data_IF_861783432252
#
_entry.id   IF_861783432252
#
_cell.length_a   1.000
_cell.length_b   1.000
_cell.length_c   1.000
_cell.angle_alpha   90.00
_cell.angle_beta   90.00
_cell.angle_gamma   90.00
#
_symmetry.space_group_name_H-M   'P 1'
#
loop_
_entity.id
_entity.type
_entity.pdbx_description
1 polymer ?
#
# COMPACT_ATOMS: atom_id res chain seq x y z
N UNK A 1 -4.13 13.09 -12.16
CA UNK A 1 -3.82 12.06 -11.00
C UNK A 1 -3.54 10.38 -11.26
N UNK A 2 -3.59 9.14 -10.77
CA UNK A 2 -3.38 7.65 -11.23
C UNK A 2 -4.72 7.36 -10.98
N UNK A 3 -4.99 6.13 -11.56
CA UNK A 3 -6.50 5.55 -11.38
C UNK A 3 -6.40 4.63 -10.40
N UNK A 4 -7.61 5.01 -9.63
CA UNK A 4 -7.95 4.04 -8.24
C UNK A 4 -8.15 2.63 -8.83
N UNK A 5 -6.74 1.52 -8.09
CA UNK A 5 -7.08 -0.01 -8.54
C UNK A 5 -6.04 -0.11 -7.61
N UNK A 6 -5.84 -1.64 -7.74
CA UNK A 6 -4.77 -2.67 -7.17
C UNK A 6 -3.90 -2.44 -8.60
N UNK A 7 -2.78 -2.10 -8.77
CA UNK A 7 -1.98 -1.87 -9.86
C UNK A 7 -1.00 -3.75 -9.78
N UNK A 8 -1.04 -4.29 -10.72
CA UNK A 8 0.73 -5.43 -10.40
C UNK A 8 1.03 -5.46 -11.10
N UNK A 9 2.52 -5.20 -9.89
CA UNK A 9 3.89 -4.65 -10.34
C UNK A 9 4.51 -5.96 -10.62
N UNK A 10 5.21 -6.52 -11.89
CA UNK A 10 6.27 -7.42 -11.59
C UNK A 10 5.68 -8.83 -11.74
N UNK A 11 4.25 -8.40 -12.44
CA UNK A 11 3.13 -9.92 -12.40
C UNK A 11 3.60 -10.64 -10.84
N UNK A 12 2.71 -10.04 -9.68
CA UNK A 12 2.64 -10.66 -8.53
C UNK A 12 1.55 -12.06 -8.60
N UNK A 13 2.00 -12.91 -7.57
CA UNK A 13 1.08 -13.94 -6.94
C UNK A 13 0.50 -14.11 -5.70
N UNK A 14 -0.14 -14.74 -5.67
CA UNK A 14 -0.78 -15.02 -4.46
C UNK A 14 -0.11 -14.85 -3.02
N UNK A 15 1.35 -14.79 -2.65
CA UNK A 15 2.31 -14.48 -1.90
C UNK A 15 2.69 -13.38 -1.65
N UNK A 16 2.74 -12.55 -2.69
CA UNK A 16 3.52 -11.07 -3.10
C UNK A 16 3.23 -10.25 -2.17
N UNK A 17 3.82 -9.40 -1.94
CA UNK A 17 3.59 -8.06 -0.48
C UNK A 17 2.24 -7.03 -1.34
N UNK A 18 1.60 -6.73 -0.94
CA UNK A 18 0.41 -5.83 -0.70
C UNK A 18 1.09 -4.69 -0.14
N UNK A 19 1.43 -3.41 -0.74
CA UNK A 19 1.47 -2.09 -0.60
C UNK A 19 0.20 -0.96 -0.80
N UNK A 20 -0.07 0.28 -0.26
CA UNK A 20 -0.87 0.85 -0.44
C UNK A 20 -0.37 2.38 -0.26
N UNK A 21 -0.62 3.16 -1.46
CA UNK A 21 -0.63 4.79 -1.06
C UNK A 21 -1.28 5.28 -2.00
N UNK A 22 -1.40 6.17 -2.58
CA UNK A 22 -2.53 7.53 -3.67
C UNK A 22 -2.09 7.51 -4.47
N UNK A 23 -3.53 8.32 -5.18
CA UNK A 23 -3.59 8.51 -6.71
C UNK A 23 -2.63 9.36 -6.92
N UNK A 24 -1.52 10.28 -6.16
CA UNK A 24 -0.98 11.34 -6.47
C UNK A 24 0.28 10.53 -7.62
N UNK A 25 0.70 11.14 -8.65
CA UNK A 25 0.99 10.53 -9.40
C UNK A 25 2.75 10.38 -9.55
N UNK A 26 2.88 11.15 -8.51
CA UNK A 26 4.55 11.15 -7.83
C UNK A 26 4.71 10.11 -7.26
N UNK A 27 3.69 10.19 -6.16
CA UNK A 27 3.84 8.37 -5.28
C UNK A 27 3.88 7.29 -5.91
N UNK A 28 3.02 7.23 -6.83
CA UNK A 28 2.67 6.40 -7.80
C UNK A 28 4.04 5.89 -8.37
N UNK A 29 4.62 6.34 -9.18
CA UNK A 29 5.96 6.43 -10.03
C UNK A 29 7.14 5.78 -9.29
N UNK A 30 7.35 6.53 -7.93
CA UNK A 30 8.51 6.62 -7.14
C UNK A 30 8.56 5.20 -6.44
N UNK A 31 6.84 4.89 -5.58
CA UNK A 31 6.99 3.26 -5.13
C UNK A 31 6.84 2.13 -6.25
N UNK A 32 6.42 2.86 -7.59
CA UNK A 32 6.51 1.26 -8.54
C UNK A 32 7.69 1.55 -8.89
N UNK A 33 8.43 2.57 -9.28
CA UNK A 33 9.81 1.96 -9.71
C UNK A 33 10.40 1.52 -8.51
N UNK A 34 10.21 1.94 -7.22
CA UNK A 34 10.95 1.07 -6.18
C UNK A 34 10.71 -0.28 -5.67
N UNK A 35 9.63 -0.66 -6.16
CA UNK A 35 9.35 -2.27 -6.15
C UNK A 35 10.06 -2.76 -7.48
N UNK A 36 10.13 -2.26 -8.59
CA UNK A 36 10.73 -3.02 -9.60
C UNK A 36 12.08 -2.72 -9.92
N UNK A 37 12.78 -1.53 -9.07
CA UNK A 37 14.06 -1.72 -8.28
C UNK A 37 14.36 -3.20 -7.57
N UNK A 38 13.52 -3.50 -6.50
CA UNK A 38 13.42 -4.51 -5.35
C UNK A 38 13.76 -5.93 -6.11
N UNK A 39 13.18 -5.94 -7.82
CA UNK A 39 12.97 -6.81 -8.52
C UNK A 39 12.02 -8.16 -7.54
N UNK A 40 10.92 -7.39 -6.75
CA UNK A 40 10.12 -8.48 -6.11
C UNK A 40 8.72 -7.88 -6.51
N UNK A 41 7.75 -9.20 -7.07
CA UNK A 41 6.70 -8.44 -7.64
C UNK A 41 5.87 -8.74 -6.24
N UNK A 42 4.95 -7.56 -6.31
CA UNK A 42 3.67 -6.87 -5.83
C UNK A 42 2.74 -6.33 -6.12
N UNK A 43 1.49 -6.14 -4.91
CA UNK A 43 -0.20 -5.28 -5.50
C UNK A 43 0.72 -4.29 -5.18
N UNK A 44 0.31 -3.20 -5.49
CA UNK A 44 0.33 -1.80 -5.66
C UNK A 44 -1.30 -1.14 -5.42
N UNK A 45 -1.63 -1.39 -4.44
CA UNK A 45 -2.95 -0.72 -4.22
C UNK A 45 -2.90 1.44 -3.81
N UNK A 46 -3.28 1.58 -4.66
CA UNK A 46 -3.78 2.73 -5.04
C UNK A 46 -5.29 3.56 -5.25
N UNK A 47 -5.13 4.31 -4.05
CA UNK A 47 -6.34 4.96 -3.62
C UNK A 47 -6.57 6.25 -3.78
N UNK A 48 -7.79 6.44 -4.35
CA UNK A 48 -8.36 8.15 -4.63
C UNK A 48 -8.02 8.86 -3.29
N UNK A 49 -7.20 10.04 -3.43
CA UNK A 49 -6.97 11.09 -2.44
C UNK A 49 -7.76 12.50 -3.41
N UNK A 50 -8.11 12.43 -4.36
CA UNK A 50 -7.75 13.90 -5.21
C UNK A 50 -6.38 14.53 -5.57
N UNK A 51 -5.28 13.64 -5.63
CA UNK A 51 -4.39 13.65 -6.62
C UNK A 51 -3.53 14.42 -5.19
N UNK A 52 -3.08 14.04 -3.90
CA UNK A 52 -2.71 14.79 -3.13
C UNK A 52 -1.87 13.68 -2.17
N UNK A 53 -1.15 13.72 -1.81
CA UNK A 53 0.31 12.79 -1.52
C UNK A 53 -0.29 12.37 -0.04
N UNK A 54 0.49 11.10 0.43
CA UNK A 54 0.01 10.57 1.15
C UNK A 54 0.01 11.31 2.83
N UNK A 55 0.94 12.08 3.03
CA UNK A 55 0.87 13.09 4.44
C UNK A 55 -0.38 13.95 4.31
N UNK A 56 -0.28 14.71 3.42
CA UNK A 56 -1.72 15.63 3.02
C UNK A 56 -3.14 14.67 3.16
N UNK A 57 -2.92 13.71 2.26
CA UNK A 57 -4.36 12.81 1.91
C UNK A 57 -4.96 12.07 3.76
N UNK A 58 -3.48 11.87 4.37
CA UNK A 58 -4.08 11.12 6.06
C UNK A 58 -4.30 12.69 6.89
N UNK A 59 -3.85 13.95 6.86
CA UNK A 59 -4.26 14.62 7.80
C UNK A 59 -5.28 15.50 7.51
N UNK A 60 -5.72 15.09 5.67
CA UNK A 60 -7.05 16.10 5.15
C UNK A 60 -8.63 14.48 5.93
N UNK A 61 -7.89 13.47 6.87
CA UNK A 61 -8.87 12.72 6.48
C UNK A 61 -9.58 11.62 5.22
N UNK A 62 -8.57 12.17 4.15
CA UNK A 62 -9.31 11.11 2.76
C UNK A 62 -8.44 9.81 3.11
N UNK A 63 -7.27 9.59 3.75
CA UNK A 63 -6.73 8.87 3.38
C UNK A 63 -6.32 8.04 4.85
N UNK A 64 -7.91 7.26 5.52
CA UNK A 64 -7.86 6.65 6.64
C UNK A 64 -8.15 4.86 6.57
N UNK A 65 -8.40 4.61 7.61
CA UNK A 65 -8.94 3.27 8.01
C UNK A 65 -10.16 2.85 6.59
N UNK A 66 -10.78 3.33 7.33
CA UNK A 66 -12.56 2.88 6.32
C UNK A 66 -12.36 3.31 5.22
N UNK A 67 -11.86 4.14 4.58
CA UNK A 67 -11.51 4.34 3.01
C UNK A 67 -10.52 3.32 2.63
N UNK A 68 -9.74 2.83 3.73
CA UNK A 68 -8.95 1.25 2.79
C UNK A 68 -9.37 0.38 2.66
N UNK A 69 -10.30 0.15 3.71
CA UNK A 69 -11.38 -1.22 4.16
C UNK A 69 -12.35 -0.93 2.70
N UNK A 70 -12.63 -0.07 2.53
CA UNK A 70 -13.70 -0.18 1.39
C UNK A 70 -13.29 0.19 0.05
N UNK A 71 -12.13 0.42 -0.14
CA UNK A 71 -10.72 -0.41 -1.08
C UNK A 71 -10.36 -1.49 -1.43
N UNK A 72 -9.98 -2.35 -0.48
CA UNK A 72 -10.22 -3.62 -0.32
C UNK A 72 -11.23 -4.55 -0.80
N UNK A 73 -12.46 -3.82 -0.30
CA UNK A 73 -13.63 -4.86 -0.52
C UNK A 73 -14.27 -4.21 -2.00
N UNK A 74 -13.74 -2.98 -2.73
CA UNK A 74 -14.32 -2.71 -3.58
C UNK A 74 -13.29 -3.17 -4.73
N UNK A 75 -11.87 -3.47 -4.41
CA UNK A 75 -11.14 -4.33 -5.43
C UNK A 75 -10.47 -5.75 -5.45
N UNK A 76 -11.46 -6.69 -4.35
CA UNK A 76 -11.05 -7.29 -4.04
C UNK A 76 -9.56 -8.45 -4.03
N UNK A 77 -9.19 -7.39 -2.74
CA UNK A 77 -7.69 -7.45 -2.59
C UNK A 77 -7.63 -8.42 -2.21
N UNK A 78 -8.74 -9.13 -0.87
CA UNK A 78 -8.70 -10.12 0.11
C UNK A 78 -8.22 -11.66 -0.98
N UNK A 79 -9.05 -11.37 -2.31
CA UNK A 79 -9.02 -12.61 -2.90
C UNK A 79 -7.73 -12.48 -3.82
N UNK A 80 -6.59 -11.40 -3.93
CA UNK A 80 -5.48 -11.52 -4.72
C UNK A 80 -4.50 -12.74 -4.06
N UNK A 81 -4.32 -12.48 -2.80
CA UNK A 81 -3.64 -13.02 -1.68
C UNK A 81 -3.91 -14.03 -0.59
N UNK A 82 -2.75 -14.84 -0.38
CA UNK A 82 -3.15 -16.38 0.85
C UNK A 82 -3.34 -15.59 2.73
N UNK A 83 -2.09 -14.73 2.09
CA UNK A 83 -1.95 -14.01 3.31
C UNK A 83 -2.80 -13.05 3.94
N UNK A 84 -2.45 -11.94 5.49
CA UNK A 84 -3.41 -10.73 5.16
C UNK A 84 -2.33 -10.10 5.83
N UNK A 85 -1.68 -9.58 5.10
CA UNK A 85 -0.29 -8.27 5.37
C UNK A 85 -0.43 -7.39 4.37
N UNK A 86 -0.85 -6.09 4.86
CA UNK A 86 -0.50 -4.76 4.12
C UNK A 86 0.47 -3.60 4.88
N UNK A 87 0.90 -3.53 3.90
CA UNK A 87 2.45 -2.68 3.92
C UNK A 87 1.95 -0.97 4.27
N UNK A 88 1.61 -0.51 5.11
CA UNK A 88 1.72 1.36 4.77
C UNK A 88 2.61 2.06 4.80
N UNK A 89 2.53 3.29 4.29
CA UNK A 89 3.81 4.08 4.24
C UNK A 89 4.18 4.61 5.52
N UNK A 90 5.17 4.76 6.38
CA UNK A 90 5.94 4.75 7.06
C UNK A 90 5.57 6.56 7.82
N UNK A 91 5.10 7.32 6.79
CA UNK A 91 4.99 8.33 7.45
C UNK A 91 3.17 8.34 8.10
N UNK A 92 2.08 7.18 7.46
CA UNK A 92 0.99 7.25 8.38
C UNK A 92 1.08 6.32 9.25
N UNK A 93 1.88 5.89 10.19
CA UNK A 93 2.04 4.93 11.33
C UNK A 93 0.56 4.95 12.03
N UNK A 94 0.24 6.33 12.29
CA UNK A 94 -1.32 6.36 12.94
C UNK A 94 -2.30 5.75 12.59
N UNK A 95 -2.26 5.52 11.33
CA UNK A 95 -3.64 4.67 10.63
C UNK A 95 -3.78 3.14 10.77
N UNK A 96 -2.67 2.49 11.46
CA UNK A 96 -2.40 1.22 12.08
C UNK A 96 -3.70 1.34 13.18
N UNK A 97 -3.67 1.62 14.11
CA UNK A 97 -4.87 1.39 14.82
C UNK A 97 -6.31 1.37 14.74
N UNK A 98 -6.55 2.40 13.45
CA UNK A 98 -7.58 2.38 12.39
C UNK A 98 -8.07 1.25 11.52
N UNK A 99 -7.21 1.09 10.64
CA UNK A 99 -7.07 -0.78 9.90
C UNK A 99 -6.72 -1.70 10.35
N UNK A 100 -6.38 -2.18 11.59
CA UNK A 100 -6.34 -3.36 12.36
C UNK A 100 -8.16 -3.08 13.00
N UNK A 101 -8.76 -2.41 13.52
CA UNK A 101 -10.17 -2.27 14.01
C UNK A 101 -11.05 -2.77 12.20
N UNK A 102 -10.75 -1.77 11.06
CA UNK A 102 -11.29 -2.38 9.71
C UNK A 102 -11.62 -3.71 9.25
N UNK A 103 -9.88 -3.88 9.62
CA UNK A 103 -9.59 -4.93 8.94
C UNK A 103 -9.08 -6.27 9.88
N UNK A 104 -9.80 -6.50 10.95
CA UNK A 104 -9.05 -7.02 11.76
C UNK A 104 -8.23 -8.30 11.51
N UNK A 105 -8.69 -9.49 10.27
CA UNK A 105 -7.59 -10.44 9.57
C UNK A 105 -6.18 -9.84 9.41
N UNK A 106 -6.09 -8.81 8.92
CA UNK A 106 -4.35 -8.25 8.19
C UNK A 106 -3.91 -7.46 9.32
N UNK A 107 -2.92 -8.31 9.33
CA UNK A 107 -1.86 -7.23 9.76
C UNK A 107 -1.14 -6.39 9.04
N UNK A 108 -0.67 -4.97 9.91
CA UNK A 108 -0.39 -3.89 9.43
C UNK A 108 1.02 -3.63 9.61
N UNK A 109 1.63 -3.72 8.51
CA UNK A 109 3.19 -3.50 8.36
C UNK A 109 3.58 -2.24 8.02
N UNK A 110 4.43 -1.91 8.76
CA UNK A 110 4.64 -0.36 8.72
C UNK A 110 6.07 -0.04 7.54
N UNK A 111 5.84 0.44 6.39
CA UNK A 111 6.78 0.12 5.43
C UNK A 111 7.32 1.69 5.47
N UNK A 112 8.36 1.67 5.02
CA UNK A 112 9.57 2.87 4.87
C UNK A 112 8.70 4.48 4.81
N UNK A 113 9.16 5.29 5.37
CA UNK A 113 8.95 6.44 5.42
C UNK A 113 9.30 7.38 4.00
N UNK A 114 10.57 7.11 3.48
CA UNK A 114 10.75 7.29 2.17
C UNK A 114 11.20 6.62 0.93
N UNK A 115 9.92 6.20 -0.16
CA UNK A 115 9.88 5.66 -0.72
C UNK A 115 11.33 5.08 -1.50
N UNK A 116 12.57 5.80 -1.65
CA UNK A 116 13.74 4.94 -1.92
C UNK A 116 14.26 4.24 -0.73
N UNK A 117 13.70 3.59 0.23
CA UNK A 117 14.02 2.79 1.09
C UNK A 117 13.41 1.24 0.89
N UNK A 118 12.28 1.20 0.09
CA UNK A 118 11.05 0.18 -0.52
C UNK A 118 11.85 -0.79 -0.78
N UNK A 119 13.13 -0.82 -2.04
CA UNK A 119 13.91 -1.53 -2.08
C UNK A 119 14.72 -2.80 -1.21
N UNK A 120 15.33 -1.70 0.08
CA UNK A 120 15.92 -2.66 0.89
C UNK A 120 14.91 -3.32 1.57
N UNK A 121 13.74 -2.31 2.08
CA UNK A 121 12.71 -3.06 2.82
C UNK A 121 12.05 -4.32 2.38
N UNK A 122 11.50 -4.54 1.05
CA UNK A 122 11.13 -5.80 0.40
C UNK A 122 11.90 -7.08 0.70
N UNK A 123 13.72 -6.61 0.02
CA UNK A 123 14.47 -6.84 0.36
C UNK A 123 14.67 -7.83 1.73
N UNK A 124 15.22 -7.40 2.71
CA UNK A 124 15.26 -7.48 4.01
C UNK A 124 14.10 -8.27 5.14
N UNK A 125 13.48 -7.21 4.87
CA UNK A 125 12.37 -7.59 6.03
C UNK A 125 10.90 -7.99 5.60
N UNK A 126 10.74 -8.00 3.91
CA UNK A 126 10.01 -8.33 3.88
C UNK A 126 10.43 -10.78 3.89
N UNK A 127 10.08 -11.37 4.33
CA UNK A 127 10.45 -12.56 4.90
C UNK A 127 9.38 -13.29 4.32
N UNK A 128 9.06 -13.80 3.18
CA UNK A 128 7.78 -14.82 3.46
C UNK A 128 7.80 -16.55 4.09
#
# INVERSE_FOLDING_TARGET
>A
TVEEKVYEISKPDEYSPVLITTNYALDFFIVSGAIEEASIPAYLCIKDTGGIGVLAAWTSGKFNGEAIADFFKKYGVEDKVKHRKLIIPGVAKKLKDELEEELPEWEIIFGPIEASDIPKFLTEEWKE
#
